data_IF_721095177247
#
_entry.id   IF_721095177247
#
_cell.length_a   1.000
_cell.length_b   1.000
_cell.length_c   1.000
_cell.angle_alpha   90.00
_cell.angle_beta   90.00
_cell.angle_gamma   90.00
#
_symmetry.space_group_name_H-M   'P 1'
#
loop_
_entity.id
_entity.type
_entity.pdbx_description
1 polymer ?
#
# COMPACT_ATOMS: atom_id res chain seq x y z
N UNK A 1 8.94 16.23 0.77
CA UNK A 1 10.19 17.04 -0.30
C UNK A 1 11.27 15.26 -1.26
N UNK A 2 11.14 15.81 -2.08
CA UNK A 2 12.25 14.63 -3.03
C UNK A 2 13.76 15.04 -3.24
N UNK A 3 14.11 14.06 -2.88
CA UNK A 3 15.81 14.39 -2.74
C UNK A 3 16.04 12.98 -3.79
N UNK A 4 16.48 12.93 -5.09
CA UNK A 4 16.49 12.28 -5.62
C UNK A 4 16.19 11.31 -6.46
N UNK A 5 16.06 9.87 -5.50
CA UNK A 5 15.09 8.98 -5.80
C UNK A 5 13.97 8.79 -4.32
N UNK A 6 14.34 9.30 -3.85
CA UNK A 6 13.71 9.17 -2.48
C UNK A 6 12.35 10.34 -2.42
N UNK A 7 11.46 10.48 -1.38
CA UNK A 7 10.47 11.36 -0.99
C UNK A 7 10.41 11.04 0.55
N UNK A 8 10.32 12.51 0.98
CA UNK A 8 10.33 12.32 2.30
C UNK A 8 9.19 13.19 3.13
N UNK A 9 8.97 13.04 4.16
CA UNK A 9 7.05 13.06 4.74
C UNK A 9 7.58 14.46 5.56
N UNK A 10 6.73 15.21 5.44
CA UNK A 10 7.03 16.64 6.00
C UNK A 10 5.67 16.77 6.49
N UNK A 11 5.63 17.21 8.74
CA UNK A 11 4.18 17.87 8.47
C UNK A 11 4.49 19.25 9.38
N UNK A 12 3.63 20.38 8.74
CA UNK A 12 4.32 21.59 8.96
C UNK A 12 5.76 21.79 8.70
N UNK A 13 6.01 21.79 7.24
CA UNK A 13 7.42 21.91 7.09
C UNK A 13 8.45 20.94 7.96
N UNK A 14 8.37 19.81 8.59
CA UNK A 14 9.21 18.84 9.78
C UNK A 14 9.15 17.94 9.01
N UNK A 15 10.39 17.10 8.65
CA UNK A 15 10.48 15.93 8.06
C UNK A 15 9.93 15.38 9.39
N UNK A 16 9.37 13.76 9.49
CA UNK A 16 9.12 13.34 10.10
C UNK A 16 10.01 11.78 9.91
N UNK A 17 10.22 11.14 10.74
CA UNK A 17 11.23 9.96 11.26
C UNK A 17 9.93 8.49 10.61
N UNK A 18 10.53 7.84 9.85
CA UNK A 18 10.10 6.48 9.61
C UNK A 18 9.90 5.89 10.51
N UNK A 19 10.56 5.46 11.81
CA UNK A 19 10.02 5.00 13.16
C UNK A 19 9.43 5.54 14.12
N UNK A 20 8.85 6.84 13.82
CA UNK A 20 7.85 7.42 14.59
C UNK A 20 6.67 7.46 13.38
N UNK A 21 6.92 6.69 12.53
CA UNK A 21 5.26 6.42 11.41
C UNK A 21 4.70 4.94 11.90
N UNK A 22 6.29 3.94 12.46
CA UNK A 22 5.69 2.86 12.75
C UNK A 22 5.41 2.94 14.20
N UNK A 23 5.23 3.29 14.76
CA UNK A 23 5.53 3.32 16.11
C UNK A 23 3.71 2.91 17.23
N UNK A 24 3.78 2.13 17.84
CA UNK A 24 2.72 1.55 18.81
C UNK A 24 1.40 2.39 18.55
N UNK A 25 1.56 3.94 19.22
CA UNK A 25 0.85 4.94 18.61
C UNK A 25 -0.26 5.42 17.53
N UNK A 26 0.57 5.18 16.76
CA UNK A 26 0.60 5.49 15.11
C UNK A 26 -0.13 4.16 14.49
N UNK A 27 0.54 2.93 15.24
CA UNK A 27 -0.31 1.67 14.28
C UNK A 27 -1.90 1.59 15.23
N UNK A 28 -1.93 1.98 17.07
CA UNK A 28 -3.05 1.58 17.56
C UNK A 28 -4.43 2.71 16.60
N UNK A 29 -3.67 4.03 16.33
CA UNK A 29 -4.60 5.40 15.71
C UNK A 29 -4.91 4.98 14.29
N UNK A 30 -4.02 4.79 14.03
CA UNK A 30 -4.17 4.98 12.22
C UNK A 30 -5.55 4.35 11.10
N UNK A 31 -5.98 2.92 11.79
CA UNK A 31 -7.42 2.43 11.12
C UNK A 31 -8.46 3.45 11.34
N UNK A 32 -8.91 4.14 12.58
CA UNK A 32 -9.51 5.03 13.33
C UNK A 32 -9.21 6.05 12.31
N UNK A 33 -8.55 6.95 11.86
CA UNK A 33 -7.93 7.96 10.84
C UNK A 33 -8.62 7.72 9.97
N UNK A 34 -8.13 6.19 9.40
CA UNK A 34 -8.33 6.36 7.85
C UNK A 34 -10.05 5.88 7.58
N UNK A 35 -11.12 6.14 8.13
CA UNK A 35 -12.06 5.51 7.95
C UNK A 35 -13.13 6.91 8.43
N UNK A 36 -12.73 8.18 8.63
CA UNK A 36 -12.87 9.08 8.72
C UNK A 36 -13.09 9.63 6.85
N UNK A 37 -14.19 10.17 6.32
CA UNK A 37 -15.01 9.78 5.27
C UNK A 37 -13.43 11.60 4.19
N UNK A 38 -13.91 12.48 5.53
CA UNK A 38 -13.30 13.58 4.99
C UNK A 38 -11.64 13.93 4.92
N UNK A 39 -10.93 13.06 5.69
CA UNK A 39 -10.13 12.84 5.55
C UNK A 39 -9.62 11.66 4.35
N UNK A 40 -10.32 10.51 4.16
CA UNK A 40 -9.66 10.09 2.70
C UNK A 40 -10.05 11.03 1.32
N UNK A 41 -11.36 11.58 1.25
CA UNK A 41 -11.44 12.26 0.69
C UNK A 41 -10.34 13.71 0.23
N UNK A 42 -9.77 13.76 1.49
CA UNK A 42 -8.76 15.12 1.56
C UNK A 42 -7.33 15.02 0.67
N UNK A 43 -6.87 13.31 1.05
CA UNK A 43 -5.62 12.67 0.58
C UNK A 43 -6.22 11.88 -0.74
N UNK A 44 -7.58 11.60 -1.48
CA UNK A 44 -7.43 11.00 -2.58
C UNK A 44 -6.72 12.00 -3.98
N UNK A 45 -7.03 12.91 -3.91
CA UNK A 45 -6.91 14.07 -4.70
C UNK A 45 -4.75 14.07 -4.60
N UNK A 46 -4.35 14.52 -3.53
CA UNK A 46 -2.93 13.70 -3.35
C UNK A 46 -2.30 12.55 -3.39
N UNK A 47 -3.12 11.27 -3.70
CA UNK A 47 -2.64 10.11 -3.85
C UNK A 47 -2.78 10.40 -5.40
N UNK A 48 -3.76 9.98 -5.95
CA UNK A 48 -3.52 11.01 -7.47
C UNK A 48 -2.71 11.44 -8.06
N UNK A 49 -2.38 12.25 -7.66
CA UNK A 49 -1.52 13.50 -8.07
C UNK A 49 0.07 12.86 -8.62
N UNK A 50 -0.01 11.90 -7.52
CA UNK A 50 1.39 11.09 -7.22
C UNK A 50 1.72 10.38 -9.11
N UNK A 51 0.88 9.88 -9.87
CA UNK A 51 1.16 9.50 -11.55
C UNK A 51 1.57 10.92 -12.31
N UNK A 52 0.48 11.88 -11.95
CA UNK A 52 1.34 13.01 -12.49
C UNK A 52 2.82 13.27 -12.15
N UNK A 53 3.07 13.29 -10.84
CA UNK A 53 4.59 13.94 -10.20
C UNK A 53 5.25 12.79 -10.80
N UNK A 54 4.99 11.22 -11.14
CA UNK A 54 5.78 10.24 -11.70
C UNK A 54 6.45 10.68 -13.28
N UNK A 55 5.65 10.99 -13.78
CA UNK A 55 5.49 11.68 -15.70
C UNK A 55 6.14 12.45 -15.32
N UNK A 56 6.00 13.56 -15.11
CA UNK A 56 7.22 15.14 -14.73
C UNK A 56 8.38 14.76 -14.47
N UNK A 57 8.66 13.78 -13.35
CA UNK A 57 10.02 13.79 -13.18
C UNK A 57 10.55 12.31 -13.82
N UNK A 58 10.05 12.12 -15.18
CA UNK A 58 10.41 10.87 -16.03
C UNK A 58 10.55 9.63 -15.53
N UNK A 59 9.53 9.07 -14.74
CA UNK A 59 9.80 7.75 -14.31
C UNK A 59 8.80 6.70 -14.89
N UNK A 60 9.49 5.88 -15.50
CA UNK A 60 8.85 5.04 -16.25
C UNK A 60 7.28 4.13 -15.37
N UNK A 61 6.89 4.14 -14.67
CA UNK A 61 5.58 4.11 -13.93
C UNK A 61 5.91 4.42 -12.25
N UNK A 62 4.20 3.97 -11.89
CA UNK A 62 3.99 4.28 -10.36
C UNK A 62 4.34 3.12 -9.77
N UNK A 63 4.72 2.64 -8.69
CA UNK A 63 4.28 1.51 -7.51
C UNK A 63 3.32 2.15 -6.57
N UNK A 64 2.20 1.66 -6.52
CA UNK A 64 1.92 2.05 -5.20
C UNK A 64 0.92 1.14 -4.86
N UNK A 65 1.43 1.00 -3.12
CA UNK A 65 0.73 -0.30 -1.75
C UNK A 65 -0.17 0.95 -0.98
N UNK A 66 -1.08 -0.11 -0.94
CA UNK A 66 -2.53 0.37 -0.05
C UNK A 66 -3.16 -0.57 -0.07
N UNK A 67 -4.50 0.12 0.54
CA UNK A 67 -5.77 -1.39 0.86
C UNK A 67 -6.90 -1.37 -0.47
N UNK A 68 -7.09 0.11 -1.07
CA UNK A 68 -7.73 0.99 -1.99
C UNK A 68 -7.40 1.92 -3.14
N UNK A 69 -6.09 1.26 -3.66
CA UNK A 69 -5.70 1.42 -4.71
C UNK A 69 -6.18 1.22 -6.12
N UNK A 70 -6.10 -0.32 -5.97
CA UNK A 70 -7.20 -0.56 -7.45
C UNK A 70 -8.61 -0.61 -7.56
N UNK A 71 -9.41 -0.62 -6.30
CA UNK A 71 -10.56 -0.24 -6.29
C UNK A 71 -10.89 1.15 -6.41
N UNK A 72 -10.31 1.88 -5.68
CA UNK A 72 -10.48 3.55 -5.52
C UNK A 72 -9.74 4.46 -6.50
N UNK A 73 -9.10 4.22 -6.08
CA UNK A 73 -7.50 5.45 -6.03
C UNK A 73 -7.03 5.12 -7.64
N UNK A 74 -7.18 4.45 -8.40
CA UNK A 74 -6.64 3.90 -9.95
C UNK A 74 -7.66 2.39 -10.17
N UNK A 75 -8.67 2.57 -10.38
CA UNK A 75 -9.28 1.52 -10.97
C UNK A 75 -8.83 0.97 -12.42
N UNK A 76 -8.22 1.79 -12.72
CA UNK A 76 -7.81 1.75 -14.46
C UNK A 76 -6.09 1.81 -14.22
N UNK A 77 -5.63 1.10 -13.24
CA UNK A 77 -4.13 0.51 -13.21
C UNK A 77 -4.13 -0.27 -14.53
N UNK A 78 -2.79 -0.20 -14.94
CA UNK A 78 -2.60 -1.52 -15.73
C UNK A 78 -2.06 -2.87 -15.10
N UNK A 79 -1.45 -2.63 -13.67
CA UNK A 79 -2.04 -3.97 -12.86
C UNK A 79 -2.05 -3.19 -11.82
N UNK A 80 -2.93 -4.20 -11.35
CA UNK A 80 -3.55 -4.42 -10.08
C UNK A 80 -2.86 -5.82 -9.25
N UNK A 81 -2.23 -6.05 -8.52
CA UNK A 81 -2.06 -6.92 -7.49
C UNK A 81 -3.00 -6.77 -6.14
N UNK A 82 -3.38 -8.30 -5.72
CA UNK A 82 -3.86 -8.44 -4.33
C UNK A 82 -2.96 -8.98 -3.90
N UNK A 83 -2.42 -8.58 -2.75
CA UNK A 83 -1.27 -9.62 -2.15
C UNK A 83 -2.13 -10.19 -0.84
N UNK A 84 -2.34 -11.76 -0.62
CA UNK A 84 -3.07 -12.05 0.77
C UNK A 84 -2.57 -13.34 1.15
N UNK A 85 -2.31 -13.04 2.81
CA UNK A 85 -2.09 -14.79 3.29
C UNK A 85 -2.68 -15.33 4.69
N UNK A 86 -2.38 -16.32 5.19
CA UNK A 86 -3.36 -16.64 6.10
C UNK A 86 -2.50 -15.71 7.27
N UNK A 87 -3.90 -15.33 8.27
CA UNK A 87 -3.73 -14.61 9.75
C UNK A 87 -2.63 -14.85 10.11
N UNK A 88 -2.04 -16.66 10.32
CA UNK A 88 -1.25 -17.18 11.19
C UNK A 88 0.13 -16.86 10.65
N UNK A 89 0.13 -17.37 9.34
CA UNK A 89 1.66 -16.65 8.72
C UNK A 89 1.45 -15.49 9.01
N UNK A 90 1.17 -14.64 8.60
CA UNK A 90 1.13 -12.40 8.53
C UNK A 90 1.80 -12.38 10.22
N UNK A 91 0.67 -13.29 10.97
CA UNK A 91 1.50 -12.84 12.47
C UNK A 91 2.75 -13.50 12.95
N UNK A 92 2.83 -14.43 12.28
CA UNK A 92 4.53 -15.15 12.48
C UNK A 92 5.90 -14.10 12.10
N UNK A 93 5.41 -13.84 10.48
CA UNK A 93 6.30 -12.75 9.90
C UNK A 93 6.43 -11.46 10.71
N UNK A 94 5.41 -10.83 11.37
CA UNK A 94 4.91 -9.77 12.14
C UNK A 94 5.60 -10.00 13.59
N UNK A 95 5.77 -10.95 14.35
CA UNK A 95 6.60 -10.98 15.46
C UNK A 95 7.95 -11.24 14.59
N UNK A 96 8.23 -12.38 13.69
CA UNK A 96 9.55 -11.57 13.51
C UNK A 96 10.44 -10.47 13.29
N UNK A 97 9.66 -9.47 12.97
CA UNK A 97 9.80 -8.11 12.78
C UNK A 97 9.77 -7.50 14.10
N UNK A 98 9.35 -8.00 15.05
CA UNK A 98 9.42 -7.19 16.57
C UNK A 98 8.09 -6.53 16.43
N UNK A 99 7.08 -6.49 15.92
CA UNK A 99 6.02 -5.90 16.00
C UNK A 99 5.33 -6.71 16.48
N UNK A 100 4.33 -6.22 17.76
CA UNK A 100 3.41 -6.71 18.68
C UNK A 100 1.70 -6.10 18.17
N UNK A 101 1.82 -5.44 17.27
CA UNK A 101 0.27 -5.13 17.22
C UNK A 101 -0.27 -6.50 16.12
N UNK A 102 -1.89 -5.84 16.61
CA UNK A 102 -3.13 -7.20 16.53
C UNK A 102 -3.30 -6.77 15.29
N UNK A 103 -2.90 -7.36 14.13
CA UNK A 103 -2.85 -7.93 12.40
C UNK A 103 -4.27 -7.99 12.26
N UNK A 104 -5.37 -8.92 12.82
CA UNK A 104 -6.64 -9.20 12.81
C UNK A 104 -7.46 -8.32 13.27
N UNK A 105 -7.01 -7.43 14.36
CA UNK A 105 -8.15 -6.16 14.33
C UNK A 105 -7.90 -5.24 13.53
N UNK A 106 -6.45 -5.05 12.98
CA UNK A 106 -6.53 -3.85 11.89
C UNK A 106 -7.23 -4.72 10.40
N UNK A 107 -7.11 -5.40 10.35
CA UNK A 107 -7.74 -6.24 9.08
C UNK A 107 -9.12 -6.33 9.28
N UNK A 108 -9.95 -6.63 10.28
CA UNK A 108 -11.22 -6.73 10.21
C UNK A 108 -11.90 -4.75 10.28
N UNK A 109 -10.93 -3.99 10.82
CA UNK A 109 -11.48 -2.59 10.77
C UNK A 109 -11.44 -2.61 9.28
N UNK A 110 -10.02 -2.43 8.56
CA UNK A 110 -10.13 -2.36 6.86
C UNK A 110 -10.91 -3.03 6.34
N UNK A 111 -11.51 -4.08 6.26
CA UNK A 111 -12.37 -4.45 5.71
C UNK A 111 -13.93 -4.50 5.91
N UNK A 112 -13.97 -3.81 7.40
CA UNK A 112 -15.81 -3.58 7.50
C UNK A 112 -15.80 -2.15 7.41
N UNK A 113 -14.97 -1.21 7.46
CA UNK A 113 -15.41 0.27 7.13
C UNK A 113 -15.88 0.89 6.09
N UNK A 114 -16.97 1.78 6.24
CA UNK A 114 -17.80 2.17 5.31
C UNK A 114 -17.27 2.77 3.81
N UNK A 115 -16.36 3.68 3.88
CA UNK A 115 -15.69 4.36 3.09
C UNK A 115 -13.87 3.32 2.82
N UNK A 116 -14.71 3.04 1.26
CA UNK A 116 -13.56 2.09 0.71
C UNK A 116 -12.91 0.65 1.65
N UNK A 117 -13.94 -0.31 1.77
CA UNK A 117 -12.94 -1.08 2.52
C UNK A 117 -12.15 -2.34 1.69
N UNK A 118 -11.30 -3.07 2.47
CA UNK A 118 -10.35 -3.59 1.41
C UNK A 118 -11.23 -4.86 1.09
N UNK A 119 -10.68 -4.78 -0.13
CA UNK A 119 -11.34 -5.45 -1.23
C UNK A 119 -10.48 -5.99 -2.15
N UNK A 120 -10.63 -7.35 -3.06
CA UNK A 120 -9.90 -7.82 -4.22
C UNK A 120 -10.26 -6.77 -5.41
N UNK A 121 -9.50 -5.83 -5.99
CA UNK A 121 -10.12 -5.17 -7.27
C UNK A 121 -10.35 -6.06 -8.42
N UNK A 122 -11.87 -5.64 -8.92
CA UNK A 122 -11.82 -6.31 -9.89
C UNK A 122 -10.84 -6.51 -11.41
N UNK A 123 -9.98 -7.63 -12.01
CA UNK A 123 -9.40 -8.10 -12.45
C UNK A 123 -7.87 -7.71 -11.90
N UNK A 124 -7.43 -7.89 -11.03
CA UNK A 124 -6.31 -8.25 -9.95
C UNK A 124 -6.00 -9.47 -10.21
N UNK A 125 -4.75 -9.45 -10.23
CA UNK A 125 -3.84 -10.99 -10.35
C UNK A 125 -4.09 -10.84 -8.61
N UNK A 126 -4.86 -11.92 -7.97
CA UNK A 126 -4.92 -12.47 -6.80
C UNK A 126 -3.79 -12.96 -6.29
N UNK A 127 -3.14 -12.79 -5.11
CA UNK A 127 -1.59 -13.98 -4.80
C UNK A 127 -1.94 -13.95 -3.37
N UNK A 128 -1.93 -15.04 -3.12
CA UNK A 128 -1.76 -15.75 -1.65
C UNK A 128 -0.31 -16.44 -1.70
N UNK A 129 0.63 -15.56 -0.58
CA UNK A 129 1.61 -15.44 -0.52
C UNK A 129 2.16 -16.29 0.99
N UNK A 130 0.68 -17.09 1.23
CA UNK A 130 0.96 -17.93 2.52
C UNK A 130 2.56 -18.91 2.29
N UNK A 131 2.67 -19.67 1.32
CA UNK A 131 3.56 -20.83 1.57
C UNK A 131 4.51 -20.11 0.28
N UNK A 132 4.90 -18.87 -0.29
CA UNK A 132 6.16 -18.34 -0.95
C UNK A 132 6.75 -17.25 0.13
N UNK A 133 7.68 -17.45 -0.82
CA UNK A 133 8.79 -16.91 -0.30
C UNK A 133 8.61 -15.36 -0.69
N UNK A 134 9.80 -14.82 -0.51
CA UNK A 134 9.99 -12.97 -0.68
C UNK A 134 10.51 -13.22 -2.52
N UNK A 135 10.95 -13.66 -2.86
CA UNK A 135 11.35 -13.69 -4.33
C UNK A 135 10.78 -14.43 -5.12
N UNK A 136 9.93 -15.35 -4.85
CA UNK A 136 8.68 -15.68 -5.19
C UNK A 136 7.70 -14.88 -5.22
N UNK A 137 7.12 -14.22 -4.62
CA UNK A 137 6.21 -12.98 -4.49
C UNK A 137 6.80 -12.40 -5.61
N UNK A 138 8.02 -11.33 -5.14
CA UNK A 138 8.69 -10.13 -6.22
C UNK A 138 8.38 -10.74 -7.37
N UNK A 139 9.02 -11.85 -7.69
CA UNK A 139 8.86 -12.75 -8.87
C UNK A 139 7.62 -12.71 -10.10
N UNK A 140 6.47 -12.93 -9.04
CA UNK A 140 4.80 -13.66 -9.80
C UNK A 140 4.46 -11.43 -10.00
N UNK A 141 5.20 -10.64 -8.99
CA UNK A 141 4.82 -9.32 -9.54
C UNK A 141 5.47 -8.93 -10.57
N UNK A 142 6.89 -8.86 -10.41
CA UNK A 142 7.84 -8.29 -11.23
C UNK A 142 7.66 -8.74 -12.70
N UNK A 143 7.66 -9.77 -13.20
CA UNK A 143 7.55 -10.65 -14.75
C UNK A 143 7.03 -9.99 -15.67
N UNK A 144 5.25 -9.95 -15.10
CA UNK A 144 4.04 -9.30 -16.15
C UNK A 144 4.67 -7.51 -16.09
N UNK A 145 5.31 -6.98 -15.55
CA UNK A 145 5.69 -5.77 -15.50
C UNK A 145 6.74 -5.73 -16.47
N UNK A 146 7.20 -6.19 -16.38
CA UNK A 146 9.17 -6.43 -17.04
C UNK A 146 8.55 -6.76 -18.87
N UNK A 147 7.94 -7.67 -19.01
CA UNK A 147 7.32 -7.96 -20.25
C UNK A 147 6.71 -7.25 -20.85
N UNK A 148 6.25 -6.27 -20.39
CA UNK A 148 4.85 -4.72 -20.53
C UNK A 148 5.91 -3.64 -20.67
N UNK A 149 6.99 -3.50 -20.35
CA UNK A 149 8.33 -2.94 -20.28
C UNK A 149 9.18 -3.12 -21.51
N UNK A 150 9.38 -4.47 -21.54
CA UNK A 150 10.36 -4.94 -22.87
C UNK A 150 9.63 -4.80 -24.22
N UNK A 151 8.57 -4.48 -23.71
CA UNK A 151 7.66 -4.35 -25.61
C UNK A 151 7.07 -3.00 -25.57
N UNK A 152 7.54 -2.26 -25.04
CA UNK A 152 7.73 -0.47 -25.30
C UNK A 152 9.15 0.27 -25.69
#
# INVERSE_FOLDING_TARGET
RVDGRRAQIEVSGRVIDDSKLRGPAVNGAVSHFAAIPALRAALLAYQRDQARIAREHGFAGLVMEGRDIGTVIFPDADFRFFLHADPEERARRRAAEGQQDSIAERDRLDSTRKASPLACPAGATDIDSTFLSLDEVVARVSTPIAARLGTA
#
